data_IF_029349165390
#
_entry.id   IF_029349165390
#
_cell.length_a   1.000
_cell.length_b   1.000
_cell.length_c   1.000
_cell.angle_alpha   90.00
_cell.angle_beta   90.00
_cell.angle_gamma   90.00
#
_symmetry.space_group_name_H-M   'P 1'
#
loop_
_entity.id
_entity.type
_entity.pdbx_description
1 polymer ?
#
# COMPACT_ATOMS: atom_id res chain seq x y z
N UNK A 1 6.12 -31.28 -14.08
CA UNK A 1 4.94 -30.98 -12.90
C UNK A 1 4.02 -30.32 -14.37
N UNK A 2 2.85 -30.41 -14.26
CA UNK A 2 1.79 -30.07 -14.96
C UNK A 2 1.42 -28.53 -14.36
N UNK A 3 1.30 -27.37 -15.53
CA UNK A 3 0.83 -26.62 -15.61
C UNK A 3 -0.41 -25.62 -15.10
N UNK A 4 -0.47 -25.00 -14.04
CA UNK A 4 -1.68 -24.34 -13.66
C UNK A 4 -1.77 -23.07 -14.52
N UNK A 5 -3.36 -23.06 -15.97
CA UNK A 5 -3.82 -22.29 -16.02
C UNK A 5 -4.92 -21.59 -15.25
N UNK A 6 -5.09 -21.61 -13.96
CA UNK A 6 -6.10 -20.89 -13.60
C UNK A 6 -6.24 -19.30 -13.56
N UNK A 7 -4.58 -18.77 -13.33
CA UNK A 7 -4.56 -17.34 -13.44
C UNK A 7 -4.58 -16.89 -14.67
N UNK A 8 -4.46 -17.55 -15.87
CA UNK A 8 -4.80 -17.38 -17.25
C UNK A 8 -6.22 -16.66 -17.63
N UNK A 9 -6.74 -18.14 -17.00
CA UNK A 9 -8.11 -18.35 -17.25
C UNK A 9 -8.45 -17.39 -16.51
N UNK A 10 -8.69 -16.80 -15.08
CA UNK A 10 -9.64 -15.86 -14.47
C UNK A 10 -9.38 -14.51 -14.95
N UNK A 11 -8.72 -14.16 -16.51
CA UNK A 11 -9.19 -12.42 -16.20
C UNK A 11 -9.79 -11.99 -16.25
N UNK A 12 -10.56 -12.55 -17.52
CA UNK A 12 -11.98 -11.89 -18.03
C UNK A 12 -13.06 -11.82 -16.33
N UNK A 13 -12.95 -12.78 -15.80
CA UNK A 13 -14.00 -13.08 -14.68
C UNK A 13 -13.77 -11.87 -13.62
N UNK A 14 -12.21 -11.35 -13.33
CA UNK A 14 -11.78 -10.73 -12.15
C UNK A 14 -12.18 -9.32 -13.09
N UNK A 15 -12.65 -9.22 -14.54
CA UNK A 15 -13.06 -7.63 -15.07
C UNK A 15 -14.15 -7.92 -14.95
N UNK A 16 -14.90 -8.25 -15.27
CA UNK A 16 -15.94 -8.21 -14.89
C UNK A 16 -17.16 -8.07 -13.53
N UNK A 17 -16.12 -8.53 -12.99
CA UNK A 17 -16.26 -8.52 -10.90
C UNK A 17 -15.94 -7.31 -10.74
N UNK A 18 -14.57 -6.73 -11.07
CA UNK A 18 -14.26 -4.92 -11.30
C UNK A 18 -15.42 -3.75 -11.93
N UNK A 19 -16.06 -4.57 -12.78
CA UNK A 19 -16.91 -3.55 -13.04
C UNK A 19 -18.49 -3.84 -12.35
N UNK A 20 -18.46 -4.78 -11.83
CA UNK A 20 -19.74 -5.16 -10.85
C UNK A 20 -19.57 -4.18 -9.48
N UNK A 21 -18.27 -4.15 -9.37
CA UNK A 21 -18.02 -3.50 -7.74
C UNK A 21 -18.24 -1.83 -7.96
N UNK A 22 -18.61 -1.19 -9.25
CA UNK A 22 -18.68 -0.36 -9.55
C UNK A 22 -17.81 0.68 -10.85
N UNK A 23 -16.12 0.15 -10.60
CA UNK A 23 -15.76 0.72 -11.99
C UNK A 23 -14.15 0.58 -11.28
N UNK A 24 -13.30 0.55 -12.14
CA UNK A 24 -12.04 0.64 -12.03
C UNK A 24 -11.38 1.89 -10.64
N UNK A 25 -12.16 3.12 -11.26
CA UNK A 25 -12.03 4.27 -10.66
C UNK A 25 -11.91 4.27 -9.27
N UNK A 26 -13.47 3.50 -8.76
CA UNK A 26 -14.10 3.47 -7.76
C UNK A 26 -13.30 2.63 -6.70
N UNK A 27 -12.50 1.26 -6.97
CA UNK A 27 -12.00 0.41 -6.38
C UNK A 27 -10.56 1.59 -6.50
N UNK A 28 -9.99 2.22 -7.55
CA UNK A 28 -8.63 2.71 -6.97
C UNK A 28 -8.91 4.19 -6.13
N UNK A 29 -10.37 4.73 -5.63
CA UNK A 29 -10.41 5.77 -5.16
C UNK A 29 -10.46 5.24 -3.78
N UNK A 30 -10.85 4.37 -3.57
CA UNK A 30 -11.57 3.62 -2.12
C UNK A 30 -10.51 3.17 -2.00
N UNK A 31 -9.15 2.24 -2.45
CA UNK A 31 -8.04 1.77 -2.02
C UNK A 31 -7.35 2.88 -1.67
N UNK A 32 -6.76 4.17 -2.62
CA UNK A 32 -5.76 5.24 -2.36
C UNK A 32 -6.23 6.00 -0.77
N UNK A 33 -7.39 5.88 -0.76
CA UNK A 33 -7.98 6.94 0.29
C UNK A 33 -8.05 5.91 1.36
N UNK A 34 -8.37 4.85 1.53
CA UNK A 34 -7.95 3.67 2.34
C UNK A 34 -6.15 3.69 2.98
N UNK A 35 -5.74 3.70 2.28
CA UNK A 35 -4.54 3.58 2.36
C UNK A 35 -3.87 5.44 3.01
N UNK A 36 -4.49 6.13 2.71
CA UNK A 36 -3.85 7.41 2.99
C UNK A 36 -4.55 7.56 4.75
N UNK A 37 -5.65 7.07 4.85
CA UNK A 37 -6.25 7.58 6.25
C UNK A 37 -5.33 6.29 7.10
N UNK A 38 -5.45 4.92 6.57
CA UNK A 38 -4.61 3.92 7.17
C UNK A 38 -3.05 4.34 8.28
N UNK A 39 -2.19 5.11 6.93
CA UNK A 39 -0.73 6.01 7.18
C UNK A 39 -1.43 6.97 8.39
N UNK A 40 -2.40 7.92 8.51
CA UNK A 40 -2.78 8.39 9.81
C UNK A 40 -2.70 7.90 10.91
N UNK A 41 -4.41 7.18 10.79
CA UNK A 41 -4.62 5.92 11.53
C UNK A 41 -3.20 5.56 12.38
N UNK A 42 -2.00 4.54 11.29
CA UNK A 42 -1.08 3.80 12.24
C UNK A 42 0.29 4.49 12.85
N UNK A 43 0.24 6.12 12.51
CA UNK A 43 1.10 6.72 12.38
C UNK A 43 1.09 6.93 13.63
N UNK A 44 -0.22 7.34 14.25
CA UNK A 44 -0.83 8.33 15.16
C UNK A 44 -0.97 6.76 16.56
N UNK A 45 -1.02 5.33 16.47
CA UNK A 45 -1.01 4.18 16.91
C UNK A 45 0.39 3.36 17.53
N UNK A 46 1.01 4.06 16.45
CA UNK A 46 2.31 3.40 16.85
C UNK A 46 3.30 4.39 16.84
N UNK A 47 3.01 5.63 17.28
CA UNK A 47 3.92 6.90 17.50
C UNK A 47 5.34 6.53 16.19
N UNK A 48 4.51 6.48 14.76
CA UNK A 48 5.44 6.91 13.67
C UNK A 48 4.95 7.81 12.83
N UNK A 49 5.96 8.22 12.28
CA UNK A 49 5.71 9.40 10.97
C UNK A 49 5.27 8.69 9.84
N UNK A 50 4.61 9.55 8.62
CA UNK A 50 4.11 9.22 7.47
C UNK A 50 5.45 9.81 6.52
N UNK A 51 5.65 8.62 5.27
CA UNK A 51 6.35 9.00 4.92
C UNK A 51 6.35 10.17 3.92
N UNK A 52 4.46 10.22 3.51
CA UNK A 52 4.08 11.05 2.39
C UNK A 52 2.97 11.83 2.99
N UNK A 53 3.51 13.06 3.81
CA UNK A 53 2.12 13.97 4.31
C UNK A 53 1.15 14.76 3.38
N UNK A 54 1.59 14.99 2.15
CA UNK A 54 0.67 14.94 1.06
C UNK A 54 -0.12 14.32 0.22
N UNK A 55 0.02 13.08 0.80
CA UNK A 55 -0.84 11.61 0.34
C UNK A 55 -0.41 11.49 -1.35
N UNK A 56 0.82 12.54 -2.02
CA UNK A 56 0.55 12.42 -3.37
C UNK A 56 1.29 11.15 -4.22
N UNK A 57 2.20 10.63 -3.06
CA UNK A 57 3.12 9.56 -3.63
C UNK A 57 2.31 8.54 -3.10
N UNK A 58 1.53 8.46 -2.40
CA UNK A 58 0.98 7.03 -1.74
C UNK A 58 0.00 6.70 -2.84
N UNK A 59 0.13 5.29 -2.59
CA UNK A 59 -0.38 4.64 -4.05
C UNK A 59 -1.69 3.86 -3.41
N UNK A 60 -1.37 2.27 -3.24
CA UNK A 60 -2.93 1.80 -2.34
C UNK A 60 -2.38 0.79 -1.59
N UNK A 61 -1.15 1.14 -0.68
CA UNK A 61 -0.21 0.92 -0.04
C UNK A 61 0.13 1.75 1.68
N UNK A 62 0.54 1.60 2.63
CA UNK A 62 0.41 2.31 4.02
C UNK A 62 2.21 2.57 3.81
N UNK A 63 3.10 3.28 4.17
CA UNK A 63 4.41 4.04 4.33
C UNK A 63 4.49 5.05 5.53
N UNK A 64 5.00 4.01 6.41
CA UNK A 64 5.24 4.53 7.66
C UNK A 64 6.77 4.77 7.74
N UNK A 65 7.61 5.59 8.57
CA UNK A 65 8.87 5.55 9.27
C UNK A 65 8.77 5.39 10.57
N UNK A 66 9.68 4.15 10.77
CA UNK A 66 9.73 3.69 12.07
C UNK A 66 10.58 4.27 12.96
N UNK A 67 10.22 4.76 14.15
CA UNK A 67 10.94 5.63 15.19
C UNK A 67 12.40 5.97 15.57
N UNK A 68 12.92 4.85 14.65
CA UNK A 68 14.49 4.20 15.15
C UNK A 68 15.69 4.62 13.90
N UNK A 69 14.75 5.02 12.78
CA UNK A 69 15.37 5.66 11.52
C UNK A 69 14.55 7.10 11.29
N UNK A 70 15.12 8.03 12.29
CA UNK A 70 14.71 9.04 12.46
C UNK A 70 15.81 9.92 11.77
N UNK A 71 16.86 9.73 11.33
CA UNK A 71 17.76 10.37 10.56
C UNK A 71 18.25 9.32 9.74
N UNK A 72 18.16 9.51 8.38
CA UNK A 72 19.19 8.94 6.80
C UNK A 72 20.58 8.18 7.65
N UNK A 73 21.36 8.93 8.80
CA UNK A 73 22.43 7.94 9.46
C UNK A 73 21.56 6.90 10.21
N UNK A 74 21.00 6.78 10.85
CA UNK A 74 20.28 5.61 11.27
C UNK A 74 20.31 4.43 11.15
N UNK A 75 19.92 5.05 9.43
CA UNK A 75 19.42 3.24 8.96
C UNK A 75 20.75 2.33 8.34
N UNK A 76 21.85 3.65 8.46
CA UNK A 76 22.69 3.22 7.51
C UNK A 76 23.64 2.23 9.00
N UNK A 77 23.82 2.95 9.99
CA UNK A 77 24.27 2.33 11.31
C UNK A 77 23.95 0.61 11.50
N UNK A 78 22.59 0.31 11.28
CA UNK A 78 22.10 -0.98 11.84
C UNK A 78 22.30 -2.00 10.49
N UNK A 79 22.53 -1.84 9.53
CA UNK A 79 22.69 -2.81 7.93
C UNK A 79 24.51 -2.93 8.46
N UNK A 80 24.74 -2.76 9.48
CA UNK A 80 26.40 -3.04 9.38
C UNK A 80 26.78 -3.96 10.87
N UNK A 81 25.77 -4.80 11.46
CA UNK A 81 25.67 -5.29 12.53
C UNK A 81 24.22 -6.34 12.42
#
# INVERSE_FOLDING_TARGET
GTIDWAPYLSVSAVLDFRKWLGSESMIDDYCHNLAIQGDEALARVLNMEVVDEDGQFTGRAVHLVPPLFRNATDFNTHRLT
#
